data_IF_621419028344
#
_entry.id   IF_621419028344
#
_cell.length_a   1.000
_cell.length_b   1.000
_cell.length_c   1.000
_cell.angle_alpha   90.00
_cell.angle_beta   90.00
_cell.angle_gamma   90.00
#
_symmetry.space_group_name_H-M   'P 1'
#
loop_
_entity.id
_entity.type
_entity.pdbx_description
1 polymer ?
#
# COMPACT_ATOMS: atom_id res chain seq x y z
N UNK A 1 2.34 15.54 5.58
CA UNK A 1 3.06 14.44 6.44
C UNK A 1 2.77 12.75 6.07
N UNK A 2 1.86 12.38 5.96
CA UNK A 2 1.97 11.18 4.74
C UNK A 2 2.33 11.39 3.15
N UNK A 3 2.27 12.56 2.54
CA UNK A 3 2.93 12.91 1.67
C UNK A 3 4.68 12.80 1.48
N UNK A 4 5.18 12.38 2.87
CA UNK A 4 6.33 12.58 2.87
C UNK A 4 6.73 11.34 3.42
N UNK A 5 6.04 10.49 3.36
CA UNK A 5 6.40 8.71 3.61
C UNK A 5 6.72 8.15 2.46
N UNK A 6 8.40 7.56 2.23
CA UNK A 6 8.53 6.92 1.22
C UNK A 6 7.49 5.39 0.74
N UNK A 7 7.22 5.11 -0.51
CA UNK A 7 6.41 3.73 -0.39
C UNK A 7 7.08 3.10 -1.12
N UNK A 8 7.46 1.90 -0.72
CA UNK A 8 8.36 0.76 -1.47
C UNK A 8 7.32 -0.45 -2.19
N UNK A 9 6.92 -0.44 -3.32
CA UNK A 9 6.09 -1.27 -4.26
C UNK A 9 6.97 -2.98 -4.39
N UNK A 10 6.25 -3.73 -4.06
CA UNK A 10 6.76 -5.19 -4.06
C UNK A 10 5.78 -5.79 -5.09
N UNK A 11 6.44 -6.64 -5.88
CA UNK A 11 5.12 -7.93 -6.84
C UNK A 11 6.11 -8.93 -6.60
N UNK A 12 5.05 -10.50 -6.15
CA UNK A 12 6.04 -11.37 -6.52
C UNK A 12 4.44 -11.96 -7.49
N UNK A 13 5.37 -12.39 -8.84
CA UNK A 13 4.73 -13.38 -9.62
C UNK A 13 5.23 -14.90 -8.90
N UNK A 14 3.93 -15.33 -8.96
CA UNK A 14 3.77 -16.45 -8.08
C UNK A 14 3.48 -17.76 -9.37
N UNK A 15 3.97 -18.78 -9.69
CA UNK A 15 4.05 -19.98 -10.31
C UNK A 15 4.65 -19.70 -12.08
N UNK A 16 5.77 -18.84 -12.21
CA UNK A 16 6.14 -18.44 -13.19
C UNK A 16 8.00 -18.94 -13.54
N UNK A 17 8.27 -19.10 -14.50
CA UNK A 17 9.98 -19.19 -14.87
C UNK A 17 10.49 -17.95 -15.01
N UNK A 18 9.65 -16.76 -15.52
CA UNK A 18 10.43 -15.62 -15.53
C UNK A 18 12.33 -15.51 -14.67
N UNK A 19 12.91 -15.35 -15.50
CA UNK A 19 14.31 -14.62 -14.80
C UNK A 19 14.31 -13.19 -14.39
N UNK A 20 15.07 -12.91 -13.43
CA UNK A 20 14.72 -11.59 -13.46
C UNK A 20 15.86 -10.94 -14.89
N UNK A 21 16.48 -11.31 -15.16
CA UNK A 21 17.32 -10.94 -16.96
C UNK A 21 15.87 -10.60 -17.76
N UNK A 22 14.89 -11.45 -17.54
CA UNK A 22 13.89 -10.89 -18.74
C UNK A 22 12.82 -10.14 -17.95
N UNK A 23 13.31 -9.45 -17.06
CA UNK A 23 12.22 -8.47 -16.79
C UNK A 23 12.67 -6.91 -16.55
N UNK A 24 12.06 -6.15 -17.13
CA UNK A 24 12.14 -4.50 -17.14
C UNK A 24 11.19 -4.10 -16.81
N UNK A 25 11.41 -2.63 -16.12
CA UNK A 25 10.64 -1.87 -15.81
C UNK A 25 10.69 -0.58 -16.11
N UNK A 26 9.45 0.18 -16.26
CA UNK A 26 9.95 2.00 -16.84
C UNK A 26 8.47 2.32 -15.94
N UNK A 27 8.22 3.63 -16.05
CA UNK A 27 7.58 4.85 -15.37
C UNK A 27 7.18 5.49 -16.43
N UNK A 28 5.28 5.43 -16.62
CA UNK A 28 4.39 5.98 -17.23
C UNK A 28 4.11 7.22 -17.16
N UNK A 29 4.53 8.61 -17.78
CA UNK A 29 4.10 9.58 -17.28
C UNK A 29 2.89 10.24 -18.35
N UNK A 30 2.09 11.18 -18.06
CA UNK A 30 0.75 11.77 -18.30
C UNK A 30 0.96 11.79 -20.33
N UNK A 31 2.24 12.10 -20.10
CA UNK A 31 2.10 12.66 -21.86
C UNK A 31 2.51 11.47 -22.50
N UNK A 32 2.50 10.03 -22.26
CA UNK A 32 2.62 9.04 -23.23
C UNK A 32 4.22 8.53 -23.17
N UNK A 33 4.92 9.56 -22.45
CA UNK A 33 6.27 9.07 -22.64
C UNK A 33 6.45 8.38 -21.11
N UNK A 34 7.78 7.90 -21.72
CA UNK A 34 7.63 6.06 -20.73
C UNK A 34 9.33 6.44 -20.13
N UNK A 35 9.75 6.05 -19.01
CA UNK A 35 11.38 6.47 -18.70
C UNK A 35 11.41 4.89 -17.98
N UNK A 36 12.08 4.90 -18.82
CA UNK A 36 13.16 3.46 -18.12
C UNK A 36 13.69 3.75 -16.36
N UNK A 37 13.44 2.57 -15.89
CA UNK A 37 13.87 2.68 -14.61
C UNK A 37 14.43 1.19 -14.47
N UNK A 38 15.78 1.44 -14.41
CA UNK A 38 17.10 0.47 -14.25
C UNK A 38 16.66 0.43 -12.38
N UNK A 39 16.04 1.53 -11.86
CA UNK A 39 16.48 0.99 -10.22
C UNK A 39 15.11 0.14 -9.54
N UNK A 40 15.18 -0.60 -9.35
CA UNK A 40 14.50 -1.77 -9.08
C UNK A 40 15.48 -2.79 -8.45
N UNK A 41 14.64 -3.53 -7.57
CA UNK A 41 15.34 -4.97 -6.97
C UNK A 41 14.94 -6.27 -7.82
N UNK A 42 15.44 -7.27 -8.09
CA UNK A 42 14.60 -8.65 -8.60
C UNK A 42 15.32 -9.77 -8.14
N UNK A 43 14.44 -10.59 -7.30
CA UNK A 43 15.07 -12.36 -6.99
C UNK A 43 14.45 -13.19 -7.53
N UNK A 44 14.93 -14.29 -7.77
CA UNK A 44 13.87 -15.43 -7.92
C UNK A 44 14.37 -16.55 -7.51
N UNK A 45 13.07 -17.20 -7.11
CA UNK A 45 13.43 -18.58 -6.09
C UNK A 45 12.67 -19.59 -6.61
N UNK A 46 13.90 -20.59 -7.15
CA UNK A 46 14.08 -21.51 -8.16
C UNK A 46 13.14 -22.62 -6.97
N UNK A 47 12.73 -22.50 -5.79
CA UNK A 47 12.22 -23.89 -5.29
C UNK A 47 10.52 -23.90 -5.19
N UNK A 48 10.06 -22.38 -5.17
CA UNK A 48 8.90 -22.19 -5.34
C UNK A 48 7.90 -21.32 -6.74
N UNK A 49 9.40 -21.44 -7.23
CA UNK A 49 8.63 -20.45 -8.65
C UNK A 49 8.54 -19.21 -8.81
N UNK A 50 8.96 -18.12 -7.95
CA UNK A 50 8.23 -17.06 -7.08
C UNK A 50 9.39 -15.92 -7.75
N UNK A 51 8.92 -15.34 -8.92
CA UNK A 51 9.83 -13.87 -9.40
C UNK A 51 9.49 -12.83 -7.99
N UNK A 52 10.36 -12.15 -7.24
CA UNK A 52 10.28 -11.19 -6.61
C UNK A 52 10.48 -9.82 -7.05
N UNK A 53 10.30 -8.61 -7.73
CA UNK A 53 10.33 -7.07 -7.73
C UNK A 53 10.17 -5.90 -6.76
N UNK A 54 10.92 -5.75 -6.69
CA UNK A 54 10.84 -3.98 -5.94
C UNK A 54 11.64 -3.15 -6.20
N UNK A 55 10.70 -1.78 -5.93
CA UNK A 55 11.10 -0.75 -6.22
C UNK A 55 10.66 0.49 -5.34
N UNK A 56 11.90 1.85 -4.80
CA UNK A 56 11.01 2.62 -4.26
C UNK A 56 10.28 3.48 -5.21
N UNK A 57 8.90 3.65 -4.84
CA UNK A 57 7.91 4.85 -5.47
C UNK A 57 8.92 6.13 -5.45
N UNK A 58 9.01 6.80 -6.73
CA UNK A 58 9.28 8.77 -6.01
C UNK A 58 8.23 9.39 -5.75
N UNK A 59 6.98 9.12 -6.11
CA UNK A 59 5.59 9.33 -5.62
C UNK A 59 4.46 8.85 -5.60
N UNK A 60 3.00 9.38 -5.05
CA UNK A 60 2.17 8.66 -4.70
C UNK A 60 0.68 8.46 -5.72
N UNK A 61 1.28 9.31 -6.66
CA UNK A 61 0.64 9.36 -8.33
C UNK A 61 1.54 8.92 -9.03
N UNK A 62 1.59 7.54 -9.64
CA UNK A 62 2.54 7.18 -10.66
C UNK A 62 1.69 5.77 -11.00
N UNK A 63 2.21 5.43 -12.57
CA UNK A 63 1.79 4.55 -13.49
C UNK A 63 3.68 4.13 -13.82
N UNK A 64 3.41 2.55 -13.16
CA UNK A 64 4.89 2.01 -13.33
C UNK A 64 4.26 0.84 -13.90
N UNK A 65 5.11 0.05 -15.32
CA UNK A 65 5.25 -1.08 -16.08
C UNK A 65 6.01 -2.09 -15.87
N UNK A 66 5.80 -3.44 -15.37
CA UNK A 66 6.57 -4.15 -15.46
C UNK A 66 6.21 -4.88 -16.87
N UNK A 67 7.82 -5.01 -17.45
CA UNK A 67 7.75 -5.96 -18.85
C UNK A 67 8.44 -7.25 -18.29
N UNK A 68 7.80 -8.34 -18.89
CA UNK A 68 8.28 -9.59 -18.38
C UNK A 68 8.41 -10.46 -20.39
N UNK A 69 9.89 -10.84 -20.54
CA UNK A 69 10.19 -10.90 -22.32
C UNK A 69 10.59 -12.45 -21.83
N UNK A 70 9.95 -13.59 -23.23
CA UNK A 70 9.96 -14.64 -22.65
C UNK A 70 8.54 -15.92 -23.05
N UNK A 71 8.55 -17.17 -23.01
CA UNK A 71 7.71 -17.71 -24.00
C UNK A 71 7.28 -17.97 -22.02
N UNK A 72 6.99 -17.42 -21.47
CA UNK A 72 6.35 -18.17 -19.77
C UNK A 72 5.21 -17.45 -19.30
N UNK A 73 4.52 -17.98 -18.71
CA UNK A 73 2.91 -17.89 -18.40
C UNK A 73 3.75 -17.42 -16.97
N UNK A 74 2.23 -16.92 -16.07
CA UNK A 74 2.09 -16.17 -14.17
C UNK A 74 0.83 -16.61 -13.97
N UNK A 75 1.17 -17.66 -13.13
CA UNK A 75 -0.27 -18.15 -12.51
C UNK A 75 -1.07 -17.11 -11.47
N UNK A 76 -0.22 -16.36 -11.05
CA UNK A 76 -0.89 -15.48 -10.10
C UNK A 76 0.16 -14.19 -9.52
N UNK A 77 -0.28 -13.41 -9.05
CA UNK A 77 0.27 -12.45 -8.22
C UNK A 77 0.39 -11.17 -7.09
N UNK A 78 1.21 -11.85 -5.96
CA UNK A 78 0.70 -11.05 -5.25
C UNK A 78 1.59 -9.47 -4.73
N UNK A 79 0.61 -8.20 -4.57
CA UNK A 79 1.15 -6.78 -4.49
C UNK A 79 1.48 -6.29 -3.28
N UNK A 80 2.58 -6.27 -2.85
CA UNK A 80 2.55 -5.24 -1.22
C UNK A 80 3.38 -3.84 -1.83
N UNK A 81 2.33 -3.04 -0.66
CA UNK A 81 3.16 -1.67 -0.92
C UNK A 81 3.63 -2.11 1.45
N UNK A 82 4.32 -1.29 0.91
CA UNK A 82 5.13 -0.73 2.83
C UNK A 82 5.98 0.84 2.46
N UNK A 83 6.00 0.98 3.78
CA UNK A 83 5.99 2.48 3.97
C UNK A 83 6.55 2.59 5.32
N UNK A 84 7.93 2.74 5.82
CA UNK A 84 7.96 2.86 7.29
C UNK A 84 7.05 3.96 8.87
N UNK A 85 6.95 3.46 9.38
CA UNK A 85 6.37 4.87 10.23
C UNK A 85 6.72 5.63 10.75
N UNK A 86 6.79 6.94 10.92
CA UNK A 86 7.43 7.93 11.10
C UNK A 86 6.61 9.24 12.23
N UNK A 87 7.56 9.34 13.45
CA UNK A 87 7.23 10.31 13.85
C UNK A 87 8.09 11.88 14.07
N UNK A 88 7.17 12.79 14.49
CA UNK A 88 8.03 14.56 14.20
C UNK A 88 7.11 15.03 15.60
N UNK A 89 8.22 16.00 16.19
CA UNK A 89 7.70 16.86 17.01
C UNK A 89 7.42 16.46 18.24
N UNK A 90 8.26 15.30 18.73
CA UNK A 90 7.81 15.04 20.25
C UNK A 90 6.44 14.12 19.65
N UNK A 91 6.52 13.54 18.90
CA UNK A 91 5.11 12.26 18.66
C UNK A 91 3.73 13.36 18.31
N UNK A 92 3.97 15.11 18.31
CA UNK A 92 2.27 15.25 17.86
C UNK A 92 1.96 14.98 16.27
N UNK A 93 2.76 14.33 15.68
CA UNK A 93 2.98 13.70 14.22
C UNK A 93 3.42 12.80 14.24
N UNK A 94 2.25 11.37 14.04
CA UNK A 94 2.79 10.40 13.93
C UNK A 94 2.13 9.75 12.34
N UNK A 95 2.96 9.06 11.34
CA UNK A 95 2.66 8.88 10.39
C UNK A 95 2.80 6.74 10.63
N UNK A 96 1.52 6.51 10.56
CA UNK A 96 1.39 5.25 11.08
C UNK A 96 2.29 4.02 9.76
N UNK A 97 2.95 2.88 10.22
CA UNK A 97 3.98 1.72 9.03
C UNK A 97 2.23 1.70 7.81
N UNK A 98 2.57 1.61 6.72
CA UNK A 98 1.95 1.06 5.76
C UNK A 98 2.35 -0.44 5.45
N UNK A 99 1.40 -1.00 5.66
CA UNK A 99 2.02 -2.52 5.58
C UNK A 99 0.42 -3.41 4.75
N UNK A 100 0.36 -3.46 3.61
CA UNK A 100 -0.54 -3.36 2.58
C UNK A 100 -0.31 -4.44 1.75
N UNK A 101 -0.73 -6.13 1.41
CA UNK A 101 -0.45 -7.02 1.18
C UNK A 101 -1.73 -7.19 0.24
N UNK A 102 -2.17 -7.72 -0.86
CA UNK A 102 -2.80 -8.52 -2.05
C UNK A 102 -2.45 -9.66 -2.69
N UNK A 103 -3.04 -10.31 -2.86
CA UNK A 103 -3.09 -11.67 -4.02
C UNK A 103 -3.96 -11.65 -4.93
N UNK A 104 -3.47 -12.04 -6.06
CA UNK A 104 -4.33 -11.73 -7.57
C UNK A 104 -4.39 -13.13 -7.87
N UNK A 105 -5.01 -14.31 -7.94
CA UNK A 105 -4.45 -15.55 -8.48
C UNK A 105 -5.93 -16.20 -9.19
N UNK A 106 -5.95 -15.82 -10.56
CA UNK A 106 -7.62 -16.33 -11.25
C UNK A 106 -7.81 -17.72 -11.01
N UNK A 107 -8.62 -18.47 -11.30
CA UNK A 107 -8.96 -19.73 -10.81
C UNK A 107 -8.66 -20.30 -12.71
N UNK A 108 -7.80 -20.93 -13.25
CA UNK A 108 -7.49 -21.81 -14.49
C UNK A 108 -7.39 -20.85 -15.49
N UNK A 109 -7.17 -19.18 -15.01
CA UNK A 109 -6.56 -18.44 -16.42
C UNK A 109 -4.82 -18.04 -16.11
N UNK A 110 -4.14 -17.17 -17.04
CA UNK A 110 -3.19 -17.02 -16.37
C UNK A 110 -3.00 -15.41 -16.60
N UNK A 111 -1.72 -14.52 -16.15
CA UNK A 111 -2.16 -13.58 -16.35
C UNK A 111 -1.90 -12.95 -18.34
N UNK A 112 -2.84 -12.02 -18.20
CA UNK A 112 -2.92 -11.92 -19.13
C UNK A 112 -1.72 -10.83 -20.34
N UNK A 113 -1.56 -10.78 -21.43
CA UNK A 113 0.06 -10.46 -22.20
C UNK A 113 -0.41 -8.65 -21.69
N UNK A 114 -1.65 -8.14 -21.25
CA UNK A 114 -1.73 -6.74 -20.75
C UNK A 114 -2.40 -6.75 -19.29
N UNK A 115 -2.11 -7.00 -18.58
CA UNK A 115 -2.58 -6.72 -16.70
C UNK A 115 -2.61 -5.40 -16.49
N UNK A 116 -3.45 -4.49 -15.69
CA UNK A 116 -3.82 -3.48 -14.92
C UNK A 116 -4.45 -3.83 -13.73
N UNK A 117 -3.52 -2.99 -12.79
CA UNK A 117 -3.82 -3.26 -11.44
C UNK A 117 -3.92 -1.61 -11.14
N UNK A 118 -5.50 -0.84 -10.70
CA UNK A 118 -5.54 0.13 -10.05
C UNK A 118 -5.06 0.02 -8.96
N UNK A 119 -4.40 1.47 -8.38
CA UNK A 119 -4.28 1.58 -6.27
C UNK A 119 -5.39 2.57 -6.17
N UNK A 120 -5.61 2.85 -5.37
CA UNK A 120 -6.18 4.15 -4.81
C UNK A 120 -6.08 4.42 -3.31
N UNK A 121 -5.27 5.33 -3.04
CA UNK A 121 -5.02 5.41 -1.69
C UNK A 121 -5.48 6.55 -1.45
N UNK A 122 -5.89 6.10 -0.29
CA UNK A 122 -6.53 7.42 0.61
C UNK A 122 -6.38 7.77 1.61
N UNK A 123 -5.94 9.02 2.24
CA UNK A 123 -5.55 9.09 3.65
C UNK A 123 -6.46 9.40 4.43
N UNK A 124 -5.86 8.94 5.22
CA UNK A 124 -6.33 8.91 7.17
C UNK A 124 -6.33 9.60 7.97
N UNK A 125 -6.78 10.55 8.26
CA UNK A 125 -6.10 11.48 9.71
C UNK A 125 -7.09 11.37 10.76
N UNK A 126 -6.27 10.75 11.88
CA UNK A 126 -6.60 10.60 12.78
C UNK A 126 -6.56 12.11 13.68
N UNK A 127 -6.97 12.84 14.34
CA UNK A 127 -6.74 14.23 15.62
C UNK A 127 -7.04 13.66 17.03
N UNK A 128 -6.49 13.59 17.86
CA UNK A 128 -6.56 13.57 19.19
C UNK A 128 -6.44 14.46 19.22
N UNK A 129 -7.62 15.34 20.36
CA UNK A 129 -7.62 16.79 21.18
C UNK A 129 -6.89 16.96 22.41
N UNK A 130 -6.37 17.87 22.82
CA UNK A 130 -5.39 18.42 23.73
C UNK A 130 -6.58 18.55 25.56
N UNK A 131 -6.13 18.33 26.34
CA UNK A 131 -7.18 17.87 27.52
C UNK A 131 -7.03 19.30 27.77
N UNK A 132 -6.26 20.42 27.50
CA UNK A 132 -6.50 21.67 27.81
C UNK A 132 -6.18 22.69 26.79
N UNK A 133 -6.38 24.10 26.94
CA UNK A 133 -6.82 24.87 25.78
C UNK A 133 -5.23 24.96 25.42
N UNK A 134 -4.39 25.05 25.94
CA UNK A 134 -2.54 25.02 26.00
C UNK A 134 -2.19 23.64 25.36
N UNK A 135 -2.99 22.76 25.41
CA UNK A 135 -2.51 21.54 25.04
C UNK A 135 -2.32 21.31 23.65
N UNK A 136 -1.65 20.93 22.44
CA UNK A 136 -1.65 20.74 21.57
C UNK A 136 -2.34 19.35 21.45
N UNK A 137 -3.23 19.58 20.31
CA UNK A 137 -3.40 18.64 19.55
C UNK A 137 -2.44 17.49 18.69
N UNK A 138 -2.50 16.00 19.01
CA UNK A 138 -1.78 15.18 18.27
C UNK A 138 -2.69 14.68 17.22
N UNK A 139 -1.89 14.63 15.78
CA UNK A 139 -2.28 14.42 14.41
C UNK A 139 -1.38 12.82 14.14
N UNK A 140 -2.50 11.62 14.16
CA UNK A 140 -2.03 10.60 13.02
C UNK A 140 -2.41 10.76 11.86
N UNK A 141 -1.05 10.14 10.98
CA UNK A 141 -1.55 9.79 9.69
C UNK A 141 -1.88 7.86 9.11
N UNK A 142 -2.81 7.92 8.13
CA UNK A 142 -2.27 6.49 7.79
C UNK A 142 -2.82 6.41 6.45
N UNK A 143 -2.43 5.36 5.47
CA UNK A 143 -2.88 4.99 4.22
C UNK A 143 -4.05 3.99 4.21
N UNK A 144 -5.22 3.68 3.12
CA UNK A 144 -5.47 3.39 3.29
C UNK A 144 -5.85 2.45 1.88
N UNK A 145 -4.60 2.07 1.19
CA UNK A 145 -5.06 1.49 -0.47
C UNK A 145 -6.24 0.59 -0.79
N UNK A 146 -6.55 0.62 -1.26
CA UNK A 146 -7.49 -0.19 -2.62
C UNK A 146 -7.20 -0.73 -3.60
N UNK A 147 -6.85 -2.06 -3.83
CA UNK A 147 -6.81 -2.54 -5.26
C UNK A 147 -8.03 -3.13 -6.48
N UNK A 148 -7.58 -2.77 -7.13
CA UNK A 148 -8.33 -3.11 -8.28
C UNK A 148 -7.86 -3.71 -9.49
N UNK A 149 -8.26 -5.01 -9.50
CA UNK A 149 -7.44 -5.86 -11.45
C UNK A 149 -8.67 -6.02 -12.09
N UNK A 150 -7.51 -5.36 -12.92
CA UNK A 150 -8.63 -5.19 -14.46
C UNK A 150 -7.98 -6.66 -15.47
N UNK A 151 -8.30 -7.66 -15.53
CA UNK A 151 -7.68 -8.93 -16.30
C UNK A 151 -8.71 -9.28 -17.21
N UNK A 152 -8.95 -9.66 -18.26
CA UNK A 152 -9.58 -10.12 -19.07
C UNK A 152 -8.86 -11.61 -19.95
N UNK A 153 -9.20 -12.89 -19.75
CA UNK A 153 -9.18 -13.95 -20.44
C UNK A 153 -7.42 -14.26 -20.87
N UNK A 154 -7.43 -15.32 -20.96
CA UNK A 154 -5.99 -16.52 -21.71
C UNK A 154 -6.26 -15.76 -22.72
N UNK A 155 -5.21 -15.63 -23.12
CA UNK A 155 -5.02 -15.50 -24.90
C UNK A 155 -6.38 -16.49 -25.36
N UNK A 156 -7.64 -16.33 -26.03
CA UNK A 156 -8.12 -17.78 -26.26
C UNK A 156 -6.87 -18.26 -27.43
N UNK A 157 -7.45 -19.58 -27.48
CA UNK A 157 -6.67 -21.06 -28.06
C UNK A 157 -7.47 -22.37 -27.75
N UNK A 158 -7.96 -22.04 -29.44
CA UNK A 158 -8.97 -23.04 -29.36
C UNK A 158 -8.98 -24.42 -28.67
N UNK A 159 -10.15 -25.21 -28.43
CA UNK A 159 -9.95 -25.81 -27.69
C UNK A 159 -10.25 -27.39 -29.58
N UNK A 160 -8.79 -28.41 -30.00
CA UNK A 160 -8.57 -29.26 -30.94
C UNK A 160 -9.14 -29.88 -29.92
N UNK A 161 -10.16 -31.10 -30.20
CA UNK A 161 -10.45 -32.29 -29.45
C UNK A 161 -10.22 -32.58 -27.78
N UNK A 162 -10.73 -31.34 -26.86
CA UNK A 162 -11.09 -31.79 -25.66
C UNK A 162 -9.85 -31.07 -24.50
N UNK A 163 -8.78 -30.45 -25.87
CA UNK A 163 -7.62 -30.00 -24.78
C UNK A 163 -7.14 -28.79 -24.79
N UNK A 164 -7.19 -28.16 -23.81
CA UNK A 164 -6.95 -27.14 -23.72
C UNK A 164 -5.07 -26.33 -23.92
N UNK A 165 -4.54 -25.79 -25.13
CA UNK A 165 -3.94 -25.15 -25.62
C UNK A 165 -3.30 -24.07 -25.23
N UNK A 166 -2.64 -24.00 -24.49
CA UNK A 166 -2.20 -22.42 -23.87
C UNK A 166 -0.81 -21.75 -24.69
N UNK A 167 -1.45 -20.57 -25.40
CA UNK A 167 -0.17 -19.66 -26.45
C UNK A 167 0.18 -19.43 -25.48
N UNK A 168 1.94 -19.16 -25.15
CA UNK A 168 2.47 -18.61 -24.60
C UNK A 168 2.77 -17.52 -25.26
N UNK A 169 2.56 -16.49 -24.70
CA UNK A 169 2.73 -14.98 -25.05
C UNK A 169 4.15 -14.65 -24.90
N UNK A 170 5.19 -14.04 -26.08
CA UNK A 170 6.64 -13.53 -25.96
C UNK A 170 6.17 -12.28 -25.05
N UNK A 171 5.73 -11.77 -24.52
CA UNK A 171 6.10 -10.89 -23.50
C UNK A 171 4.35 -10.59 -22.59
N UNK A 172 4.77 -10.42 -21.30
CA UNK A 172 3.57 -10.31 -20.84
C UNK A 172 3.96 -8.78 -19.50
N UNK A 173 2.92 -8.06 -19.33
CA UNK A 173 3.37 -6.56 -19.11
C UNK A 173 1.69 -6.44 -18.22
N UNK A 174 2.29 -6.27 -17.12
CA UNK A 174 1.49 -5.77 -15.75
C UNK A 174 1.77 -4.25 -15.84
N UNK A 175 0.68 -3.35 -15.56
CA UNK A 175 0.88 -2.01 -15.44
C UNK A 175 0.13 -1.86 -13.93
N UNK A 176 0.59 -1.27 -12.81
CA UNK A 176 0.47 -0.62 -11.71
C UNK A 176 -0.14 0.71 -11.99
N UNK A 177 -1.30 1.11 -11.84
CA UNK A 177 -1.42 2.66 -11.57
C UNK A 177 -1.79 3.03 -9.82
N UNK A 178 -1.18 4.02 -9.40
CA UNK A 178 -1.32 4.17 -8.69
C UNK A 178 -1.95 5.56 -8.44
N UNK A 179 -2.96 5.94 -7.68
CA UNK A 179 -3.57 7.35 -7.50
C UNK A 179 -4.24 7.48 -6.58
N UNK A 180 -4.14 9.18 -5.83
CA UNK A 180 -4.87 9.07 -4.20
C UNK A 180 -6.40 9.23 -4.59
N UNK A 181 -7.22 9.20 -3.86
CA UNK A 181 -8.74 9.81 -3.66
C UNK A 181 -8.55 11.07 -3.56
N UNK A 182 -9.69 11.92 -4.07
CA UNK A 182 -10.27 13.37 -4.05
C UNK A 182 -10.08 13.55 -2.87
N UNK A 183 -10.67 12.98 -1.73
CA UNK A 183 -11.16 12.96 -0.26
C UNK A 183 -9.85 12.13 0.72
N UNK A 184 -10.17 12.73 1.96
CA UNK A 184 -9.85 11.84 3.20
C UNK A 184 -10.64 12.12 3.97
N UNK A 185 -10.33 10.61 5.16
CA UNK A 185 -10.98 10.47 5.78
C UNK A 185 -10.29 11.43 6.92
N UNK A 186 -11.71 11.83 7.89
CA UNK A 186 -10.52 12.49 9.08
C UNK A 186 -11.87 12.00 10.71
N UNK A 187 -10.79 11.57 11.60
CA UNK A 187 -11.36 10.78 12.43
C UNK A 187 -10.95 12.26 14.06
N UNK A 188 -11.78 12.42 14.56
CA UNK A 188 -11.62 13.40 15.69
C UNK A 188 -12.19 12.89 17.22
N UNK A 189 -11.02 12.78 18.25
CA UNK A 189 -11.14 11.89 19.17
C UNK A 189 -11.36 12.97 20.10
N UNK A 190 -12.20 13.12 21.28
CA UNK A 190 -12.44 14.35 22.53
C UNK A 190 -12.02 13.11 23.84
N UNK A 191 -11.23 14.13 24.69
CA UNK A 191 -10.89 13.24 25.87
C UNK A 191 -11.63 12.52 26.22
N UNK A 192 -11.48 11.69 26.91
CA UNK A 192 -12.43 10.51 27.51
C UNK A 192 -13.20 10.79 28.85
N UNK A 193 -12.15 11.91 29.68
CA UNK A 193 -12.88 12.99 30.32
C UNK A 193 -13.32 14.44 30.23
N UNK A 194 -14.37 14.62 30.47
CA UNK A 194 -14.40 16.32 30.10
C UNK A 194 -13.59 16.77 31.52
N UNK A 195 -12.89 18.48 31.12
CA UNK A 195 -12.85 19.15 32.06
C UNK A 195 -13.66 19.10 33.44
N UNK A 196 -14.73 19.12 33.46
CA UNK A 196 -15.43 19.27 34.80
C UNK A 196 -15.14 18.38 35.73
N UNK A 197 -15.03 16.93 35.16
CA UNK A 197 -14.76 15.75 35.92
C UNK A 197 -13.23 15.79 36.21
N UNK A 198 -12.39 16.22 35.70
CA UNK A 198 -11.20 16.20 35.96
C UNK A 198 -10.94 16.93 37.82
N UNK A 199 -11.78 18.37 37.35
CA UNK A 199 -11.84 19.24 38.46
C UNK A 199 -12.39 18.62 39.52
N UNK A 200 -13.57 17.91 39.58
CA UNK A 200 -14.43 17.68 40.48
C UNK A 200 -13.56 16.47 40.99
N UNK A 201 -12.86 15.43 40.22
CA UNK A 201 -11.91 14.80 40.77
C UNK A 201 -10.60 15.13 41.83
N UNK A 202 -10.37 16.35 41.15
CA UNK A 202 -8.97 17.00 41.89
C UNK A 202 -9.47 17.65 43.22
N UNK A 203 -10.82 18.27 43.02
CA UNK A 203 -11.24 19.07 44.17
C UNK A 203 -12.08 17.63 45.19
N UNK A 204 -12.16 16.71 45.17
CA UNK A 204 -12.75 15.96 45.73
C UNK A 204 -11.91 15.49 46.43
N UNK A 205 -10.51 14.84 45.25
CA UNK A 205 -9.52 14.59 46.53
C UNK A 205 -8.16 15.41 47.33
N UNK A 206 -8.28 16.26 46.78
CA UNK A 206 -7.50 17.56 47.52
C UNK A 206 -8.16 17.98 48.94
N UNK A 207 -9.16 18.42 48.69
CA UNK A 207 -10.28 19.02 50.25
C UNK A 207 -10.18 17.66 50.99
N UNK A 208 -10.17 16.71 50.66
CA UNK A 208 -9.85 15.44 52.05
C UNK A 208 -8.45 15.61 52.86
N UNK A 209 -7.33 16.35 51.98
CA UNK A 209 -6.34 16.79 53.27
C UNK A 209 -6.42 17.85 54.06
N UNK A 210 -7.19 18.67 53.90
CA UNK A 210 -7.60 19.97 54.70
C UNK A 210 -8.37 19.95 55.97
N UNK A 211 -8.54 18.78 55.95
CA UNK A 211 -9.59 19.00 57.73
C UNK A 211 -9.03 17.78 58.39
N UNK A 212 -7.43 17.83 58.96
CA UNK A 212 -7.18 17.68 60.13
C UNK A 212 -5.95 18.75 60.89
N UNK A 213 -6.74 20.11 61.41
CA UNK A 213 -6.22 20.83 62.14
C UNK A 213 -7.55 20.99 63.29
N UNK A 214 -6.97 21.04 64.48
CA UNK A 214 -7.94 21.94 65.46
C UNK A 214 -8.59 20.66 66.33
N UNK A 215 -8.27 19.80 67.50
CA UNK A 215 -7.79 20.84 69.08
C UNK A 215 -6.31 20.44 69.33
#
# INVERSE_FOLDING_TARGET
MLDQQHITLTIHFIGTAFSCKNVSMQQNMDRGQSISSTNFNCSFDNENFILSVSTLLPQHRISVEFNLKGPYFVGGFRLCLSGPSKAQNEKKYVVEELDFCEMFSPLNETLTVNALVNIKMTKTINRTMGMSINDDSMYGGLWLPKLSVTTLSDALVYVENGEYLRYLPERTRLIVDMSESDFFVQNTQEPIARRNEIIFHTVLFSSKNSLFFVH
#
